data_IF_590448714058
#
_entry.id   IF_590448714058
#
_cell.length_a   1.000
_cell.length_b   1.000
_cell.length_c   1.000
_cell.angle_alpha   90.00
_cell.angle_beta   90.00
_cell.angle_gamma   90.00
#
_symmetry.space_group_name_H-M   'P 1'
#
loop_
_entity.id
_entity.type
_entity.pdbx_description
1 polymer ?
#
# COMPACT_ATOMS: atom_id res chain seq x y z
N UNK A 1 34.74 63.59 -69.02
CA UNK A 1 35.51 63.24 -67.27
C UNK A 1 34.37 61.74 -67.54
N UNK A 2 34.84 60.55 -66.98
CA UNK A 2 34.42 59.65 -67.37
C UNK A 2 34.90 58.87 -65.96
N UNK A 3 33.60 58.87 -65.49
CA UNK A 3 33.67 58.05 -64.09
C UNK A 3 33.37 56.43 -64.18
N UNK A 4 34.65 55.51 -63.97
CA UNK A 4 34.42 54.21 -63.79
C UNK A 4 33.97 53.60 -62.50
N UNK A 5 32.93 52.90 -62.62
CA UNK A 5 32.01 52.33 -61.37
C UNK A 5 32.89 50.80 -61.53
N UNK A 6 33.62 50.57 -59.94
CA UNK A 6 33.56 48.98 -59.91
C UNK A 6 32.31 48.08 -59.88
N UNK A 7 32.49 46.71 -59.69
CA UNK A 7 31.14 46.29 -59.20
C UNK A 7 31.19 45.55 -57.97
N UNK A 8 30.73 45.60 -56.99
CA UNK A 8 30.95 44.94 -55.26
C UNK A 8 29.54 43.99 -55.28
N UNK A 9 30.40 42.50 -55.02
CA UNK A 9 30.00 41.92 -54.24
C UNK A 9 28.00 41.32 -53.90
N UNK A 10 27.90 40.70 -54.51
CA UNK A 10 26.25 40.32 -54.23
C UNK A 10 25.95 39.16 -53.60
N UNK A 11 27.41 38.19 -53.52
CA UNK A 11 26.83 36.75 -52.82
C UNK A 11 27.40 36.58 -51.13
N UNK A 12 27.72 37.93 -50.67
CA UNK A 12 27.89 38.05 -49.56
C UNK A 12 26.40 37.60 -48.84
N UNK A 13 25.54 38.72 -49.16
CA UNK A 13 23.96 38.73 -48.43
C UNK A 13 23.51 37.70 -48.15
N UNK A 14 23.39 36.49 -49.54
CA UNK A 14 22.52 35.17 -49.01
C UNK A 14 22.91 34.95 -48.02
N UNK A 15 24.32 35.07 -48.14
CA UNK A 15 24.95 33.86 -46.55
C UNK A 15 24.59 34.42 -45.31
N UNK A 16 23.89 35.76 -45.22
CA UNK A 16 24.19 36.23 -44.26
C UNK A 16 22.35 35.99 -43.71
N UNK A 17 21.53 35.87 -44.40
CA UNK A 17 20.25 35.59 -44.70
C UNK A 17 20.17 34.08 -44.07
N UNK A 18 20.81 33.42 -44.71
CA UNK A 18 20.37 31.70 -44.19
C UNK A 18 20.95 31.67 -42.61
N UNK A 19 22.31 32.60 -41.88
CA UNK A 19 22.64 32.41 -40.85
C UNK A 19 21.94 32.80 -39.78
N UNK A 20 20.79 33.86 -39.97
CA UNK A 20 20.06 34.68 -38.75
C UNK A 20 18.85 34.05 -39.24
N UNK A 21 18.29 33.11 -40.28
CA UNK A 21 17.13 32.08 -40.31
C UNK A 21 17.51 31.32 -39.74
N UNK A 22 18.59 30.48 -39.74
CA UNK A 22 19.27 29.17 -38.92
C UNK A 22 19.17 29.45 -37.10
N UNK A 23 19.92 30.80 -36.45
CA UNK A 23 19.79 31.27 -35.82
C UNK A 23 18.77 31.63 -35.18
N UNK A 24 17.51 32.08 -35.52
CA UNK A 24 16.33 32.23 -35.29
C UNK A 24 15.50 31.03 -34.72
N UNK A 25 15.61 29.48 -36.02
CA UNK A 25 14.92 28.48 -35.73
C UNK A 25 15.77 27.61 -34.62
N UNK A 26 17.39 27.88 -34.22
CA UNK A 26 18.06 27.14 -33.21
C UNK A 26 17.50 28.22 -31.92
N UNK A 27 17.12 29.16 -32.27
CA UNK A 27 16.56 29.79 -30.80
C UNK A 27 15.11 29.46 -30.45
N UNK A 28 14.00 29.56 -31.33
CA UNK A 28 13.00 29.01 -31.41
C UNK A 28 13.25 27.27 -30.56
N UNK A 29 13.86 26.07 -30.86
CA UNK A 29 14.04 25.33 -30.68
C UNK A 29 14.48 24.88 -29.04
N UNK A 30 15.65 25.95 -28.97
CA UNK A 30 16.18 25.92 -27.89
C UNK A 30 14.79 26.38 -26.21
N UNK A 31 14.33 27.20 -26.91
CA UNK A 31 13.06 28.01 -26.15
C UNK A 31 11.84 27.20 -25.95
N UNK A 32 11.71 25.99 -26.88
CA UNK A 32 10.56 24.91 -26.78
C UNK A 32 11.07 24.09 -26.24
N UNK A 33 12.17 23.46 -26.20
CA UNK A 33 12.97 22.63 -25.30
C UNK A 33 12.82 22.95 -23.67
N UNK A 34 13.36 24.11 -23.39
CA UNK A 34 13.46 25.12 -22.10
C UNK A 34 11.64 25.48 -21.56
N UNK A 35 10.99 25.65 -22.28
CA UNK A 35 9.09 25.47 -22.36
C UNK A 35 9.08 23.82 -21.54
N UNK A 36 9.27 23.34 -22.66
CA UNK A 36 8.95 21.75 -22.11
C UNK A 36 9.64 21.56 -20.66
N UNK A 37 10.71 21.47 -20.56
CA UNK A 37 11.07 21.25 -18.91
C UNK A 37 10.57 22.76 -17.79
N UNK A 38 9.86 23.93 -18.08
CA UNK A 38 8.75 24.54 -17.38
C UNK A 38 7.72 24.16 -16.70
N UNK A 39 7.27 23.10 -17.72
CA UNK A 39 5.73 22.32 -17.39
C UNK A 39 5.72 21.12 -16.70
N UNK A 40 6.08 20.92 -15.64
CA UNK A 40 6.57 19.45 -15.07
C UNK A 40 4.89 18.42 -15.04
N UNK A 41 3.97 18.68 -15.64
CA UNK A 41 3.01 18.42 -15.56
C UNK A 41 2.36 17.87 -17.31
N UNK A 42 3.13 18.72 -18.28
CA UNK A 42 2.78 18.14 -19.71
C UNK A 42 3.40 17.15 -20.55
N UNK A 43 4.41 16.93 -19.22
CA UNK A 43 5.40 15.80 -19.41
C UNK A 43 4.96 14.08 -18.78
N UNK A 44 4.45 14.27 -17.31
CA UNK A 44 4.08 13.42 -16.92
C UNK A 44 2.32 12.69 -17.69
N UNK A 45 1.77 13.35 -18.30
CA UNK A 45 -0.06 13.05 -18.67
C UNK A 45 0.53 12.40 -20.05
N UNK A 46 1.35 13.32 -21.13
CA UNK A 46 1.91 12.10 -22.32
C UNK A 46 2.76 11.30 -21.91
N UNK A 47 3.28 10.94 -21.25
CA UNK A 47 4.13 9.85 -20.81
C UNK A 47 2.83 8.69 -20.43
N UNK A 48 1.88 9.15 -19.44
CA UNK A 48 1.05 8.29 -19.14
C UNK A 48 0.01 7.34 -20.17
N UNK A 49 -0.38 8.62 -20.81
CA UNK A 49 -1.48 8.98 -21.98
C UNK A 49 -0.75 7.55 -22.87
N UNK A 50 0.72 7.75 -23.46
CA UNK A 50 1.15 6.96 -24.21
C UNK A 50 1.65 5.50 -23.82
N UNK A 51 1.74 5.15 -22.58
CA UNK A 51 1.88 3.89 -21.59
C UNK A 51 0.23 2.92 -21.84
N UNK A 52 -0.55 3.73 -21.33
CA UNK A 52 -2.16 3.58 -21.38
C UNK A 52 -2.35 2.81 -22.79
N UNK A 53 -2.04 3.42 -24.30
CA UNK A 53 -2.51 3.23 -25.31
C UNK A 53 -1.78 2.16 -25.71
N UNK A 54 -0.12 1.97 -25.14
CA UNK A 54 0.35 0.69 -25.36
C UNK A 54 -0.47 -0.56 -25.01
N UNK A 55 -0.56 -0.63 -23.32
CA UNK A 55 -0.79 -1.70 -22.38
C UNK A 55 -2.46 -1.67 -23.04
N UNK A 56 -3.29 -0.66 -23.38
CA UNK A 56 -4.85 -1.12 -23.94
C UNK A 56 -5.13 -2.23 -25.05
N UNK A 57 -3.67 -1.52 -25.73
CA UNK A 57 -3.24 -2.35 -27.27
C UNK A 57 -2.74 -3.82 -26.99
N UNK A 58 -2.53 -4.19 -25.92
CA UNK A 58 -1.16 -5.64 -25.81
C UNK A 58 -2.11 -6.74 -25.70
N UNK A 59 -1.62 -7.89 -26.06
CA UNK A 59 -1.92 -9.25 -26.26
C UNK A 59 -0.67 -10.24 -25.76
N UNK A 60 -0.86 -11.25 -25.10
CA UNK A 60 -2.53 -11.73 -25.20
C UNK A 60 -3.69 -10.70 -24.06
N UNK A 61 -2.50 -10.04 -23.11
CA UNK A 61 -3.16 -9.65 -22.45
C UNK A 61 -3.61 -8.19 -22.06
N UNK A 62 -4.61 -7.52 -22.25
CA UNK A 62 -4.67 -5.73 -22.14
C UNK A 62 -4.58 -5.41 -20.46
N UNK A 63 -4.25 -4.18 -20.31
CA UNK A 63 -4.02 -3.75 -18.76
C UNK A 63 -4.79 -2.57 -19.18
N UNK A 64 -6.38 -2.13 -18.82
CA UNK A 64 -7.17 -1.29 -19.19
C UNK A 64 -7.30 0.06 -18.27
N UNK A 65 -7.09 -0.57 -17.07
CA UNK A 65 -6.74 0.62 -15.94
C UNK A 65 -5.80 -0.14 -15.14
N UNK A 66 -4.71 0.82 -14.62
CA UNK A 66 -4.24 0.23 -12.94
C UNK A 66 -4.08 1.66 -11.94
N UNK A 67 -4.49 0.94 -11.16
CA UNK A 67 -4.38 2.22 -9.74
C UNK A 67 -3.43 1.80 -9.02
N UNK A 68 -2.43 2.48 -8.00
CA UNK A 68 -1.69 2.25 -7.30
C UNK A 68 -1.97 3.12 -6.08
N UNK A 69 -2.15 2.62 -5.11
CA UNK A 69 -2.44 3.00 -3.89
C UNK A 69 -1.48 3.99 -2.65
N UNK A 70 -1.34 4.90 -2.78
CA UNK A 70 -0.39 5.49 -1.76
C UNK A 70 -0.01 4.33 -0.47
N UNK A 71 0.78 3.57 0.37
CA UNK A 71 0.12 3.76 1.84
C UNK A 71 0.32 5.18 2.52
N UNK A 72 -0.67 5.00 3.42
CA UNK A 72 -1.32 6.37 4.12
C UNK A 72 0.04 7.27 4.86
N UNK A 73 0.16 7.99 4.65
CA UNK A 73 1.10 9.28 5.16
C UNK A 73 1.65 9.20 6.55
N UNK A 74 2.79 8.99 7.34
CA UNK A 74 2.65 8.67 8.34
C UNK A 74 2.34 7.29 9.03
N UNK A 75 2.28 6.40 8.03
CA UNK A 75 2.36 5.00 8.45
C UNK A 75 3.62 4.18 8.66
N UNK A 76 4.15 3.74 9.87
CA UNK A 76 5.16 3.45 10.15
C UNK A 76 5.35 1.84 10.32
N UNK A 77 4.47 1.29 10.47
CA UNK A 77 4.36 -0.18 10.27
C UNK A 77 3.48 -1.04 9.10
N UNK A 78 3.50 -1.72 7.90
CA UNK A 78 2.44 -1.89 7.52
C UNK A 78 2.36 -2.97 6.52
N UNK A 79 1.91 -4.25 7.26
CA UNK A 79 2.09 -5.82 6.80
C UNK A 79 0.59 -5.63 5.96
N UNK A 80 0.88 -6.09 4.81
CA UNK A 80 -0.22 -6.33 4.02
C UNK A 80 -0.82 -7.86 3.88
N UNK A 81 0.03 -8.45 4.23
CA UNK A 81 -0.10 -9.98 4.30
C UNK A 81 -0.31 -10.67 2.56
N UNK A 82 0.34 -10.21 1.75
CA UNK A 82 -0.04 -10.01 -0.11
C UNK A 82 0.98 -10.84 -0.43
N UNK A 83 2.19 -11.67 0.66
CA UNK A 83 2.90 -12.55 0.21
C UNK A 83 2.37 -13.51 -0.65
N UNK A 84 1.00 -14.23 0.23
CA UNK A 84 0.76 -15.63 -0.37
C UNK A 84 1.84 -17.11 0.15
N UNK A 85 2.80 -17.00 0.10
CA UNK A 85 3.01 -18.25 0.80
C UNK A 85 4.61 -17.78 1.50
N UNK A 86 4.97 -19.13 2.06
CA UNK A 86 6.57 -18.43 2.51
C UNK A 86 6.76 -18.04 4.50
N UNK A 87 7.43 -17.39 5.00
CA UNK A 87 6.82 -17.55 6.95
C UNK A 87 7.96 -16.55 7.06
N UNK A 88 7.46 -15.29 6.07
CA UNK A 88 8.08 -13.54 5.98
C UNK A 88 6.83 -12.48 5.77
N UNK A 89 6.47 -12.05 6.81
CA UNK A 89 6.06 -10.92 6.87
C UNK A 89 6.16 -9.81 6.66
N UNK A 90 6.18 -8.89 5.12
CA UNK A 90 6.67 -8.01 5.17
C UNK A 90 6.24 -6.75 5.31
N UNK A 91 7.38 -5.83 5.56
CA UNK A 91 6.53 -4.20 5.84
C UNK A 91 6.56 -3.70 4.78
N UNK A 92 5.99 -2.96 4.48
CA UNK A 92 5.54 -2.01 3.08
C UNK A 92 6.33 -0.97 3.16
N UNK A 93 5.55 -0.34 4.08
CA UNK A 93 6.43 0.91 4.14
C UNK A 93 8.62 0.87 4.56
N UNK A 94 8.89 -0.30 4.99
CA UNK A 94 10.12 -1.10 5.33
C UNK A 94 10.99 -0.73 5.94
N UNK A 95 11.47 -1.59 6.15
CA UNK A 95 12.23 -2.24 7.79
C UNK A 95 11.85 -2.66 8.62
N UNK A 96 10.71 -2.68 8.77
CA UNK A 96 9.92 -3.75 10.07
C UNK A 96 9.47 -5.25 9.48
N UNK A 97 10.09 -5.60 8.43
CA UNK A 97 10.02 -7.16 8.16
C UNK A 97 10.25 -8.31 9.20
N UNK A 98 8.44 -8.64 9.28
CA UNK A 98 8.79 -9.92 10.15
C UNK A 98 8.96 -11.41 9.79
N UNK A 99 8.71 -12.38 10.99
CA UNK A 99 8.54 -13.53 10.58
C UNK A 99 6.90 -14.02 10.77
N UNK A 100 6.21 -15.14 10.30
CA UNK A 100 5.35 -16.05 9.93
C UNK A 100 5.60 -17.25 11.08
N UNK A 101 5.04 -17.37 11.89
CA UNK A 101 5.00 -18.74 12.50
C UNK A 101 3.54 -19.81 12.88
N UNK A 102 3.66 -20.72 12.56
CA UNK A 102 2.07 -21.30 12.77
C UNK A 102 0.91 -20.86 11.80
N UNK A 103 0.52 -20.03 11.78
CA UNK A 103 -0.07 -19.09 10.78
C UNK A 103 0.01 -19.90 8.88
N UNK A 104 -1.06 -19.74 8.29
CA UNK A 104 -1.33 -20.31 7.17
C UNK A 104 -1.25 -18.92 6.42
N UNK A 105 -1.12 -19.09 4.72
CA UNK A 105 -1.64 -17.96 3.90
C UNK A 105 -2.95 -18.30 3.39
N UNK A 106 -4.05 -17.00 3.40
CA UNK A 106 -5.58 -17.13 2.78
C UNK A 106 -5.85 -16.06 1.61
N UNK A 107 -7.32 -16.48 1.12
CA UNK A 107 -7.38 -15.16 0.62
C UNK A 107 -8.33 -13.96 1.78
N UNK A 108 -7.57 -12.97 1.35
CA UNK A 108 -7.84 -11.62 2.36
C UNK A 108 -8.44 -10.55 2.42
N UNK A 109 -8.97 -9.44 2.80
CA UNK A 109 -9.95 -8.86 2.44
C UNK A 109 -9.31 -8.15 0.86
N UNK A 110 -8.36 -8.06 0.82
CA UNK A 110 -7.59 -7.40 -0.33
C UNK A 110 -6.19 -8.44 -0.45
N UNK A 111 -6.20 -9.17 -1.79
CA UNK A 111 -5.01 -10.17 -2.12
C UNK A 111 -5.23 -11.05 -1.38
N UNK A 112 -4.25 -11.29 -0.45
CA UNK A 112 -3.66 -12.35 0.28
C UNK A 112 -4.06 -12.06 2.07
N UNK A 113 -4.04 -12.73 2.99
CA UNK A 113 -4.25 -13.10 4.27
C UNK A 113 -3.42 -13.50 5.03
N UNK A 114 -2.97 -13.59 6.42
CA UNK A 114 -2.76 -14.58 6.95
C UNK A 114 -3.88 -15.16 7.91
N UNK A 115 -4.06 -16.07 7.98
CA UNK A 115 -5.24 -17.21 8.35
C UNK A 115 -4.02 -17.87 10.42
N UNK A 116 -4.80 -17.50 11.24
CA UNK A 116 -4.46 -17.76 12.85
C UNK A 116 -5.36 -18.39 13.41
N UNK A 117 -4.70 -19.71 13.89
CA UNK A 117 -5.07 -21.12 13.95
C UNK A 117 -6.42 -20.73 15.51
N UNK A 118 -6.19 -19.52 16.55
CA UNK A 118 -6.77 -19.77 17.56
C UNK A 118 -5.14 -20.61 18.74
N UNK A 119 -4.57 -21.00 17.80
CA UNK A 119 -3.59 -21.94 18.81
C UNK A 119 -2.15 -22.07 18.46
N UNK A 120 -0.96 -20.65 19.00
CA UNK A 120 0.23 -20.35 18.70
C UNK A 120 0.49 -19.83 17.74
N UNK A 121 -0.38 -19.34 16.28
CA UNK A 121 0.20 -18.94 15.47
C UNK A 121 -0.03 -17.31 15.39
N UNK A 122 1.29 -16.93 14.97
CA UNK A 122 1.37 -15.15 14.79
C UNK A 122 2.57 -14.92 13.59
N UNK A 123 2.07 -13.84 13.50
CA UNK A 123 3.40 -13.07 12.90
C UNK A 123 4.18 -11.89 13.70
N UNK A 124 5.33 -11.90 13.47
CA UNK A 124 6.30 -11.17 14.50
C UNK A 124 7.58 -10.24 14.11
N UNK A 125 7.56 -9.04 14.47
CA UNK A 125 8.57 -8.17 14.24
C UNK A 125 9.50 -7.92 15.45
N UNK A 126 10.93 -8.04 15.77
CA UNK A 126 11.21 -7.83 16.89
C UNK A 126 11.60 -6.45 17.32
N UNK A 127 12.03 -5.31 16.25
CA UNK A 127 12.03 -4.23 16.97
C UNK A 127 11.46 -3.19 15.71
N UNK A 128 10.45 -2.61 16.25
CA UNK A 128 9.85 -2.16 15.13
C UNK A 128 8.84 -0.79 15.57
N UNK A 129 8.45 -0.62 16.43
CA UNK A 129 7.68 0.65 16.33
C UNK A 129 8.02 1.81 17.81
N UNK A 130 8.02 2.63 17.63
CA UNK A 130 7.86 4.03 18.75
C UNK A 130 6.62 4.51 19.01
N UNK A 131 6.15 3.88 20.40
CA UNK A 131 4.59 4.46 20.99
C UNK A 131 5.38 5.75 21.70
N UNK A 132 5.70 6.59 20.90
CA UNK A 132 6.33 7.77 21.80
C UNK A 132 5.47 8.64 22.14
N UNK A 133 4.37 8.90 21.30
CA UNK A 133 3.78 10.05 21.30
C UNK A 133 2.18 9.33 20.27
N UNK A 134 1.21 10.16 20.10
CA UNK A 134 -0.33 9.73 19.60
C UNK A 134 0.08 8.26 18.69
N UNK A 135 -0.51 7.14 19.03
CA UNK A 135 -0.61 6.10 18.27
C UNK A 135 -2.11 5.67 17.67
N UNK A 136 -1.90 5.50 15.93
CA UNK A 136 -2.53 4.55 15.42
C UNK A 136 -2.76 3.22 15.07
N UNK A 137 -3.63 2.19 15.62
CA UNK A 137 -3.51 1.53 15.08
C UNK A 137 -4.41 0.82 14.30
N UNK A 138 -4.38 -0.04 13.19
CA UNK A 138 -5.88 -0.69 12.25
C UNK A 138 -5.21 -2.04 11.76
N UNK A 139 -6.21 -2.88 11.47
CA UNK A 139 -6.63 -4.16 10.53
C UNK A 139 -7.61 -4.36 10.08
N UNK A 140 -7.83 -5.41 9.15
CA UNK A 140 -9.02 -5.46 8.68
C UNK A 140 -8.85 -7.09 9.46
N UNK A 141 -10.04 -7.49 9.99
CA UNK A 141 -10.05 -8.63 10.84
C UNK A 141 -11.60 -9.56 10.39
N UNK A 142 -11.33 -10.63 10.26
CA UNK A 142 -12.16 -11.79 9.83
C UNK A 142 -12.63 -12.74 10.97
N UNK A 143 -13.27 -12.91 11.83
CA UNK A 143 -12.60 -14.25 13.45
C UNK A 143 -13.66 -14.63 12.78
N UNK A 144 -13.32 -16.06 13.22
CA UNK A 144 -14.09 -17.46 12.85
C UNK A 144 -14.46 -17.55 14.10
N UNK A 145 -13.83 -17.21 15.41
CA UNK A 145 -14.19 -17.55 16.83
C UNK A 145 -14.11 -16.59 17.98
N UNK A 146 -15.11 -15.72 18.77
CA UNK A 146 -14.72 -14.59 20.21
C UNK A 146 -14.76 -15.41 20.93
N UNK A 147 -14.50 -16.72 21.27
CA UNK A 147 -14.58 -17.24 22.73
C UNK A 147 -12.78 -16.90 23.28
N UNK A 148 -13.13 -16.41 25.09
CA UNK A 148 -12.06 -15.93 25.74
C UNK A 148 -10.83 -14.98 24.65
N UNK A 149 -10.02 -14.24 24.85
CA UNK A 149 -9.17 -13.24 24.36
C UNK A 149 -8.86 -13.41 23.17
N UNK A 150 -8.79 -13.12 22.20
CA UNK A 150 -9.10 -12.55 20.85
C UNK A 150 -7.71 -11.43 20.09
N UNK A 151 -6.56 -11.49 20.49
CA UNK A 151 -5.69 -10.59 19.97
C UNK A 151 -5.50 -10.14 18.92
N UNK A 152 -5.72 -8.87 18.08
CA UNK A 152 -5.47 -8.28 17.09
C UNK A 152 -3.98 -8.02 16.58
N UNK A 153 -3.25 -7.31 17.46
CA UNK A 153 -2.08 -6.43 18.07
C UNK A 153 -1.66 -6.58 19.10
N UNK A 154 -0.56 -6.42 19.32
CA UNK A 154 0.34 -6.69 20.60
C UNK A 154 1.71 -5.22 20.23
N UNK A 155 1.81 -4.89 20.66
CA UNK A 155 2.86 -3.95 20.66
C UNK A 155 3.77 -3.87 21.62
N UNK A 156 4.94 -4.25 21.72
CA UNK A 156 6.26 -4.69 23.21
C UNK A 156 5.03 -5.90 24.18
N UNK A 157 4.98 -5.37 25.07
CA UNK A 157 4.98 -6.17 26.45
C UNK A 157 4.55 -5.45 27.24
N UNK A 158 3.09 -6.15 28.08
CA UNK A 158 2.47 -6.10 29.09
C UNK A 158 2.92 -5.91 30.40
N UNK A 159 4.27 -6.00 30.34
CA UNK A 159 4.87 -6.42 31.77
C UNK A 159 5.07 -5.07 32.34
N UNK A 160 5.02 -4.82 33.52
CA UNK A 160 5.80 -3.47 34.36
C UNK A 160 7.29 -2.94 34.38
N UNK A 161 8.22 -3.59 33.33
CA UNK A 161 9.30 -3.52 33.35
C UNK A 161 9.73 -2.49 31.83
N UNK A 162 9.00 -3.31 30.49
CA UNK A 162 8.70 -2.91 29.44
C UNK A 162 7.61 -1.85 28.92
N UNK A 163 6.43 -2.15 29.21
CA UNK A 163 5.22 -1.42 28.73
C UNK A 163 4.55 -1.96 27.22
N UNK A 164 3.69 -1.51 26.56
CA UNK A 164 3.33 -2.02 25.38
C UNK A 164 1.59 -1.55 25.37
N UNK A 165 0.89 -1.94 24.06
CA UNK A 165 -0.40 -2.25 23.77
C UNK A 165 -0.98 -3.25 23.42
N UNK A 166 -2.27 -3.25 23.28
CA UNK A 166 -2.52 -4.70 23.43
C UNK A 166 -4.08 -4.01 22.48
N UNK A 167 -4.84 -4.63 21.30
CA UNK A 167 -5.50 -4.85 20.89
C UNK A 167 -6.49 -6.18 20.56
N UNK A 168 -8.02 -6.17 21.11
CA UNK A 168 -8.03 -7.34 21.23
C UNK A 168 -9.39 -7.48 21.55
N UNK A 169 -10.31 -8.03 20.60
CA UNK A 169 -11.84 -8.55 21.47
C UNK A 169 -11.62 -9.50 22.85
N UNK A 170 -12.60 -9.51 23.52
CA UNK A 170 -13.18 -10.25 24.87
C UNK A 170 -14.69 -10.15 24.88
N UNK A 171 -15.23 -10.90 25.06
CA UNK A 171 -16.39 -10.63 26.16
C UNK A 171 -17.23 -9.72 25.51
N UNK A 172 -17.77 -9.78 23.76
CA UNK A 172 -18.67 -9.04 23.20
C UNK A 172 -17.72 -7.08 23.09
N UNK A 173 -16.49 -6.91 23.45
CA UNK A 173 -16.43 -5.73 23.24
C UNK A 173 -15.09 -6.10 22.72
N UNK A 174 -14.58 -4.84 21.86
CA UNK A 174 -13.29 -4.21 21.43
C UNK A 174 -12.53 -3.64 22.73
N UNK A 175 -11.24 -3.99 23.10
CA UNK A 175 -9.85 -3.18 24.06
C UNK A 175 -9.44 -3.21 23.37
N UNK A 176 -8.57 -1.67 23.95
CA UNK A 176 -7.43 -1.34 23.81
C UNK A 176 -6.53 -1.11 25.24
N UNK A 177 -5.60 -2.32 25.66
CA UNK A 177 -4.98 -2.00 26.93
C UNK A 177 -3.66 -1.26 26.58
N UNK A 178 -2.97 -0.57 27.52
CA UNK A 178 -1.83 0.06 27.28
C UNK A 178 -1.11 0.33 29.15
N UNK A 179 -0.04 -0.07 29.05
CA UNK A 179 1.11 0.47 30.31
C UNK A 179 2.29 0.72 30.17
N UNK A 180 3.02 1.66 31.12
CA UNK A 180 4.22 2.40 30.96
C UNK A 180 5.04 1.20 32.10
N UNK A 181 6.20 1.30 31.33
CA UNK A 181 7.04 0.69 32.18
C UNK A 181 7.20 1.17 33.98
N UNK A 182 6.63 1.43 34.50
CA UNK A 182 6.65 2.43 35.66
C UNK A 182 5.44 2.95 36.78
N UNK A 183 4.06 2.42 35.98
CA UNK A 183 2.96 2.32 36.75
C UNK A 183 2.73 1.24 37.45
N UNK A 184 1.90 1.34 37.97
CA UNK A 184 1.45 0.58 39.36
C UNK A 184 0.15 -0.81 38.87
N UNK A 185 -0.44 -0.20 37.77
CA UNK A 185 -1.24 -0.70 36.53
C UNK A 185 -1.15 -0.36 35.51
N UNK A 186 -1.78 -0.99 34.22
CA UNK A 186 -1.96 -0.47 32.86
C UNK A 186 -3.71 -0.28 33.28
N UNK A 187 -3.74 1.27 32.09
CA UNK A 187 -5.15 1.59 32.09
C UNK A 187 -5.81 0.20 30.80
N UNK A 188 -7.01 0.66 31.14
CA UNK A 188 -8.16 -0.45 29.86
C UNK A 188 -8.77 0.19 29.26
N UNK A 189 -9.10 0.78 27.85
CA UNK A 189 -10.38 1.19 27.49
C UNK A 189 -10.95 0.19 26.41
N UNK A 190 -12.22 0.57 26.51
CA UNK A 190 -12.88 -0.21 25.71
C UNK A 190 -14.78 0.32 25.58
N UNK A 191 -15.16 -0.37 24.15
CA UNK A 191 -16.22 -0.37 23.66
C UNK A 191 -17.51 -1.25 23.27
N UNK A 192 -18.29 -1.62 23.40
CA UNK A 192 -19.33 -2.59 23.20
C UNK A 192 -19.21 -2.60 21.50
N UNK A 193 -18.75 -3.74 21.09
CA UNK A 193 -18.79 -3.95 19.58
C UNK A 193 -18.05 -6.08 19.45
N UNK A 194 -19.47 -6.19 18.98
CA UNK A 194 -19.09 -7.53 18.60
C UNK A 194 -19.04 -7.93 16.44
N UNK A 195 -17.84 -8.32 16.26
CA UNK A 195 -17.92 -8.57 14.71
C UNK A 195 -18.49 -9.38 14.51
N UNK A 196 -19.24 -9.13 13.24
CA UNK A 196 -19.68 -10.65 12.46
C UNK A 196 -18.45 -11.57 12.48
N UNK A 197 -19.12 -13.24 12.95
CA UNK A 197 -17.77 -13.70 12.96
C UNK A 197 -18.05 -14.47 10.74
N UNK A 198 -16.91 -14.65 10.37
CA UNK A 198 -16.85 -15.21 8.78
C UNK A 198 -16.60 -13.98 7.89
N UNK A 199 -16.78 -12.81 8.69
CA UNK A 199 -17.29 -11.37 7.49
C UNK A 199 -15.81 -10.54 8.39
N UNK A 200 -15.76 -9.53 7.16
CA UNK A 200 -14.23 -8.65 6.94
C UNK A 200 -14.70 -7.53 8.00
N UNK A 201 -14.26 -7.00 8.81
CA UNK A 201 -14.53 -5.51 9.80
C UNK A 201 -13.26 -4.91 9.56
N UNK A 202 -13.53 -3.75 9.36
CA UNK A 202 -12.12 -2.48 9.53
C UNK A 202 -12.01 -2.39 10.53
N UNK A 203 -11.27 -2.37 11.71
CA UNK A 203 -11.17 -1.82 13.23
C UNK A 203 -9.58 -1.13 13.32
N UNK A 204 -9.92 0.46 14.16
CA UNK A 204 -8.97 1.09 14.00
C UNK A 204 -9.20 1.47 15.21
N UNK A 205 -7.98 2.23 16.32
CA UNK A 205 -8.34 2.66 17.54
C UNK A 205 -6.82 4.00 17.63
N UNK A 206 -7.31 4.87 17.69
CA UNK A 206 -6.27 6.14 17.60
C UNK A 206 -6.58 6.01 19.44
N UNK A 207 -5.05 6.70 19.40
CA UNK A 207 -4.63 7.00 20.95
C UNK A 207 -4.15 8.02 21.40
N UNK A 208 -4.35 9.72 21.22
CA UNK A 208 -4.26 10.47 21.13
C UNK A 208 -3.69 10.86 22.71
N UNK A 209 -2.32 11.15 22.72
CA UNK A 209 -1.53 11.37 24.54
C UNK A 209 -1.83 12.98 24.58
N UNK A 210 -2.23 13.73 23.93
CA UNK A 210 -1.78 15.11 23.94
C UNK A 210 -3.47 15.79 24.29
N UNK A 211 -4.58 15.04 23.60
CA UNK A 211 -5.85 15.16 23.95
C UNK A 211 -6.36 14.59 25.06
N UNK A 212 -5.69 13.56 25.46
CA UNK A 212 -5.98 12.48 26.31
C UNK A 212 -7.11 11.42 25.86
N UNK A 213 -7.37 11.37 24.86
CA UNK A 213 -8.46 10.74 24.22
C UNK A 213 -8.22 9.05 23.66
N UNK A 214 -9.07 8.28 23.74
CA UNK A 214 -8.88 6.95 22.92
C UNK A 214 -10.46 6.84 22.26
N UNK A 215 -10.37 6.88 20.82
CA UNK A 215 -11.13 6.47 20.10
C UNK A 215 -11.04 5.15 19.29
N UNK A 216 -12.64 4.46 19.21
CA UNK A 216 -12.13 2.97 18.22
C UNK A 216 -13.52 3.40 17.02
N UNK A 217 -12.99 2.99 16.20
CA UNK A 217 -13.38 3.09 14.73
C UNK A 217 -14.18 1.47 14.01
N UNK A 218 -15.28 0.93 13.74
CA UNK A 218 -15.36 -0.15 12.79
C UNK A 218 -15.76 0.63 11.60
N UNK A 219 -14.97 -0.06 10.61
CA UNK A 219 -15.45 0.19 9.13
C UNK A 219 -15.51 1.92 8.90
N UNK A 220 -15.06 2.87 9.72
CA UNK A 220 -14.15 3.95 9.16
C UNK A 220 -15.38 4.63 10.34
N UNK A 221 -16.61 4.43 10.96
CA UNK A 221 -17.37 4.88 12.00
C UNK A 221 -17.12 4.93 13.57
N UNK A 222 -16.91 5.79 14.35
CA UNK A 222 -16.65 6.17 15.68
C UNK A 222 -17.30 5.01 15.88
N UNK A 223 -16.73 4.14 17.32
CA UNK A 223 -17.69 3.40 18.35
C UNK A 223 -17.40 3.77 19.52
N UNK A 224 -18.95 3.58 20.22
CA UNK A 224 -19.18 4.58 21.49
C UNK A 224 -18.56 6.07 21.59
N UNK A 225 -18.70 6.86 23.18
CA UNK A 225 -17.80 8.46 23.54
C UNK A 225 -16.68 7.88 23.54
N UNK A 226 -15.86 9.00 23.08
CA UNK A 226 -14.61 9.12 22.93
C UNK A 226 -14.08 9.04 24.57
N UNK A 227 -13.15 7.77 24.64
CA UNK A 227 -12.52 7.94 26.19
C UNK A 227 -11.68 8.75 26.38
N UNK A 228 -11.06 8.60 27.82
CA UNK A 228 -10.45 10.01 28.57
C UNK A 228 -9.65 9.11 29.42
N UNK A 229 -8.06 9.38 29.31
CA UNK A 229 -7.20 8.98 30.30
C UNK A 229 -6.41 10.12 30.95
N UNK A 230 -6.12 9.44 32.33
CA UNK A 230 -5.81 10.34 33.58
C UNK A 230 -3.78 10.92 32.93
N UNK A 231 -3.39 9.38 32.56
CA UNK A 231 -1.71 9.46 32.69
C UNK A 231 -1.14 10.20 32.20
N UNK A 232 0.13 10.55 32.31
CA UNK A 232 1.30 10.82 31.45
C UNK A 232 2.03 9.56 31.35
N UNK A 233 1.93 9.30 29.75
CA UNK A 233 2.51 7.93 29.51
C UNK A 233 4.41 8.60 28.94
N UNK A 234 4.68 7.42 29.21
CA UNK A 234 6.06 7.60 29.55
C UNK A 234 6.64 6.68 28.19
N UNK A 235 7.31 8.14 26.94
CA UNK A 235 7.38 7.09 25.71
C UNK A 235 8.33 5.93 26.09
N UNK A 236 7.39 5.16 24.61
CA UNK A 236 7.85 3.99 24.87
C UNK A 236 8.67 3.32 23.23
N UNK A 237 9.72 3.47 23.01
CA UNK A 237 10.65 3.36 21.69
C UNK A 237 10.91 1.57 21.67
N UNK A 238 11.20 1.65 19.99
CA UNK A 238 11.63 -0.22 20.10
C UNK A 238 10.91 -1.55 20.75
N UNK A 239 9.44 -1.35 20.26
CA UNK A 239 9.07 -2.28 20.68
C UNK A 239 8.59 -3.39 19.72
N UNK A 240 8.63 -4.41 19.90
CA UNK A 240 8.18 -5.67 18.65
C UNK A 240 6.81 -5.33 18.74
N UNK A 241 6.55 -5.71 17.67
CA UNK A 241 5.07 -6.35 17.24
C UNK A 241 4.96 -7.50 16.73
N UNK A 242 3.27 -8.16 16.99
CA UNK A 242 2.85 -9.37 17.26
C UNK A 242 1.44 -9.48 16.74
N UNK A 243 1.50 -10.14 15.69
CA UNK A 243 -0.19 -9.73 14.72
C UNK A 243 -0.72 -11.67 15.16
N UNK A 244 -1.73 -11.23 15.59
CA UNK A 244 -2.43 -12.46 15.85
C UNK A 244 -2.63 -12.77 16.79
N UNK A 245 -1.49 -12.69 18.31
CA UNK A 245 -0.91 -12.95 19.40
C UNK A 245 -0.63 -12.49 20.91
N UNK A 246 -0.91 -12.64 21.73
CA UNK A 246 -0.41 -11.56 23.15
C UNK A 246 1.01 -12.18 23.19
N UNK A 247 1.37 -13.41 23.26
CA UNK A 247 2.55 -14.41 23.18
C UNK A 247 2.31 -15.12 22.57
N UNK A 248 3.45 -16.05 22.30
CA UNK A 248 3.42 -16.95 21.61
C UNK A 248 2.18 -18.51 21.74
N UNK A 249 1.73 -18.18 22.95
CA UNK A 249 1.19 -19.54 22.98
C UNK A 249 -0.54 -19.08 24.08
N UNK A 250 -0.80 -17.63 24.07
CA UNK A 250 -1.63 -17.12 25.04
C UNK A 250 -2.44 -16.26 23.83
N UNK A 251 -3.98 -16.29 24.33
CA UNK A 251 -4.56 -14.76 23.26
C UNK A 251 -4.95 -14.94 22.20
N UNK A 252 -4.45 -16.44 21.53
CA UNK A 252 -4.63 -15.95 20.19
C UNK A 252 -5.79 -15.83 19.53
N UNK A 253 -5.45 -14.67 17.85
CA UNK A 253 -6.44 -14.73 16.97
C UNK A 253 -7.34 -16.30 16.64
N UNK A 254 -8.15 -16.31 16.28
CA UNK A 254 -8.97 -17.48 15.37
C UNK A 254 -9.94 -17.02 14.28
N UNK A 255 -9.16 -17.02 12.61
CA UNK A 255 -9.53 -16.40 11.53
C UNK A 255 -8.53 -15.46 11.24
N UNK A 256 -8.89 -15.35 9.87
CA UNK A 256 -8.55 -14.19 9.16
C UNK A 256 -7.94 -12.81 9.75
N UNK A 257 -6.56 -12.24 9.68
CA UNK A 257 -6.12 -10.93 9.65
C UNK A 257 -5.37 -10.44 8.48
N UNK A 258 -5.89 -9.40 7.97
CA UNK A 258 -5.15 -8.67 6.53
C UNK A 258 -4.76 -6.67 6.78
N UNK A 259 -3.79 -6.72 6.43
CA UNK A 259 -3.02 -5.05 5.93
C UNK A 259 -3.50 -4.24 7.37
N UNK A 260 -2.69 -4.60 8.36
CA UNK A 260 -2.45 -4.30 10.02
C UNK A 260 -1.70 -3.10 9.17
N UNK A 261 -1.99 -2.09 10.04
CA UNK A 261 -0.90 -0.26 9.92
C UNK A 261 -0.89 -0.36 11.68
N UNK A 262 -0.03 0.55 11.54
CA UNK A 262 0.64 1.35 12.72
C UNK A 262 0.90 2.72 12.73
N UNK A 263 0.59 2.99 12.99
CA UNK A 263 1.47 4.95 12.82
C UNK A 263 1.49 5.33 13.90
N UNK A 264 3.08 5.83 14.07
CA UNK A 264 4.07 6.37 14.94
C UNK A 264 3.35 8.21 15.37
N UNK A 265 3.45 8.57 16.37
CA UNK A 265 3.08 9.64 16.75
C UNK A 265 2.02 10.40 16.06
N UNK A 266 0.84 9.47 15.74
CA UNK A 266 0.02 10.14 14.92
C UNK A 266 -1.24 9.70 15.52
N UNK A 267 -2.61 10.62 15.64
CA UNK A 267 -3.94 9.95 16.21
C UNK A 267 -4.95 10.72 14.56
N UNK A 268 -5.15 9.24 13.88
CA UNK A 268 -5.19 10.14 12.74
C UNK A 268 -6.84 10.85 13.22
N UNK A 269 -7.43 11.81 12.12
CA UNK A 269 -8.60 12.42 12.04
C UNK A 269 -10.04 11.49 11.57
N UNK A 270 -11.02 11.45 11.77
CA UNK A 270 -11.77 10.49 11.47
C UNK A 270 -11.94 10.59 9.97
N UNK A 271 -11.56 11.29 9.01
CA UNK A 271 -12.10 11.50 7.75
C UNK A 271 -10.65 10.55 6.86
N UNK A 272 -10.02 10.28 7.48
CA UNK A 272 -8.63 9.72 7.49
C UNK A 272 -9.14 7.61 7.43
N UNK A 273 -9.24 7.97 8.63
CA UNK A 273 -9.93 6.45 8.65
C UNK A 273 -11.03 5.56 8.04
N UNK A 274 -12.04 6.70 8.15
CA UNK A 274 -13.32 6.81 6.82
C UNK A 274 -12.38 6.24 5.44
N UNK A 275 -11.93 7.02 4.99
CA UNK A 275 -11.06 7.17 3.97
C UNK A 275 -10.35 5.50 3.31
N UNK A 276 -9.53 5.14 4.64
CA UNK A 276 -9.18 4.15 5.05
C UNK A 276 -9.85 2.54 4.97
N UNK A 277 -10.84 2.65 5.81
CA UNK A 277 -12.20 1.45 5.98
C UNK A 277 -12.88 1.22 4.29
N UNK A 278 -12.69 2.45 3.57
CA UNK A 278 -13.35 2.12 2.26
C UNK A 278 -12.60 2.66 0.94
N UNK A 279 -11.78 2.67 1.46
CA UNK A 279 -10.26 2.07 0.42
C UNK A 279 -10.43 0.71 -0.33
N UNK A 280 -10.37 0.80 -1.34
CA UNK A 280 -10.39 -0.68 -2.52
C UNK A 280 -8.68 -0.89 -2.46
N UNK A 281 -7.98 -2.27 -2.68
CA UNK A 281 -6.79 -2.95 -1.80
C UNK A 281 -5.36 -1.78 -1.71
N UNK A 282 -4.95 -1.98 -1.16
CA UNK A 282 -3.59 -1.10 -0.75
C UNK A 282 -2.43 -2.09 -1.32
N UNK A 283 -1.68 -1.38 -2.29
CA UNK A 283 -0.91 -2.29 -3.83
C UNK A 283 -1.54 -1.96 -4.70
N UNK A 284 -0.93 -2.71 -5.76
CA UNK A 284 -1.02 -2.19 -7.37
C UNK A 284 -2.80 -3.12 -7.95
N UNK A 285 -3.80 -2.44 -7.76
CA UNK A 285 -5.08 -2.66 -8.59
C UNK A 285 -4.90 -2.43 -10.30
N UNK A 286 -4.98 -3.45 -11.10
CA UNK A 286 -5.24 -3.88 -12.37
C UNK A 286 -6.43 -4.32 -13.01
N UNK A 287 -6.91 -3.68 -14.16
CA UNK A 287 -8.01 -4.16 -14.57
C UNK A 287 -7.62 -4.87 -15.74
N UNK A 288 -7.52 -6.60 -15.88
CA UNK A 288 -6.91 -6.77 -17.49
C UNK A 288 -8.52 -7.29 -18.40
N UNK A 289 -7.96 -7.85 -19.32
CA UNK A 289 -8.32 -8.18 -20.34
C UNK A 289 -8.03 -9.30 -21.01
N UNK A 290 -8.28 -10.57 -21.22
CA UNK A 290 -8.16 -11.43 -22.28
C UNK A 290 -8.64 -11.24 -24.04
N UNK A 291 -7.45 -10.61 -24.37
CA UNK A 291 -7.80 -10.06 -25.84
C UNK A 291 -7.42 -11.09 -27.21
N UNK A 292 -7.06 -12.51 -26.21
CA UNK A 292 -6.71 -13.71 -26.78
C UNK A 292 -8.42 -14.50 -27.30
N UNK A 293 -8.30 -15.31 -28.15
CA UNK A 293 -9.79 -15.71 -28.71
C UNK A 293 -10.05 -17.37 -27.88
N UNK A 294 -9.05 -17.72 -26.88
CA UNK A 294 -9.25 -18.63 -25.87
C UNK A 294 -8.90 -18.69 -24.64
N UNK A 295 -9.70 -19.44 -23.38
CA UNK A 295 -9.29 -19.20 -22.39
C UNK A 295 -7.75 -19.13 -21.72
N UNK A 296 -7.50 -18.33 -20.72
CA UNK A 296 -6.31 -18.42 -20.27
C UNK A 296 -6.08 -18.38 -19.00
N UNK A 297 -5.18 -18.99 -18.28
CA UNK A 297 -5.16 -18.30 -16.47
C UNK A 297 -3.72 -17.75 -16.29
N UNK A 298 -4.18 -16.81 -15.81
CA UNK A 298 -3.05 -15.85 -15.30
C UNK A 298 -2.43 -16.62 -14.05
N UNK A 299 -1.01 -17.07 -14.28
CA UNK A 299 -0.85 -17.38 -12.57
C UNK A 299 0.11 -16.60 -11.98
N UNK A 300 1.16 -15.59 -12.81
CA UNK A 300 2.09 -14.40 -11.61
C UNK A 300 1.62 -13.30 -13.02
N UNK A 301 1.64 -12.20 -12.03
CA UNK A 301 2.25 -10.63 -12.34
C UNK A 301 3.14 -10.06 -11.80
N UNK A 302 3.85 -9.83 -12.50
CA UNK A 302 5.68 -9.56 -12.20
C UNK A 302 5.36 -7.93 -12.61
N UNK A 303 5.49 -7.03 -11.61
CA UNK A 303 5.45 -5.62 -11.61
C UNK A 303 6.50 -4.90 -10.94
N UNK A 304 7.54 -4.18 -11.59
CA UNK A 304 8.98 -3.47 -11.55
C UNK A 304 9.69 -4.70 -10.68
N UNK A 305 9.49 -6.00 -10.77
CA UNK A 305 10.64 -6.71 -9.81
C UNK A 305 9.61 -7.98 -9.45
N UNK A 306 8.91 -7.30 -8.45
CA UNK A 306 7.92 -8.19 -7.68
C UNK A 306 6.80 -9.00 -8.50
N UNK A 307 6.56 -10.02 -7.49
CA UNK A 307 5.74 -11.32 -8.37
C UNK A 307 4.46 -11.25 -7.42
N UNK A 308 2.88 -11.21 -7.93
CA UNK A 308 2.23 -11.21 -7.47
C UNK A 308 1.58 -12.68 -7.89
N UNK A 309 1.36 -13.98 -7.08
CA UNK A 309 0.28 -14.90 -7.71
C UNK A 309 -1.01 -14.34 -7.52
N UNK A 310 -1.68 -15.34 -8.59
CA UNK A 310 -3.27 -14.96 -9.11
C UNK A 310 -4.12 -15.46 -9.38
N UNK A 311 -3.45 -16.88 -9.69
CA UNK A 311 -4.11 -17.89 -10.61
C UNK A 311 -5.48 -17.68 -10.99
N UNK A 312 -5.79 -16.85 -12.03
CA UNK A 312 -7.39 -16.39 -12.36
C UNK A 312 -7.60 -16.81 -14.02
N UNK A 313 -8.54 -17.28 -14.02
CA UNK A 313 -8.73 -17.50 -15.52
C UNK A 313 -9.81 -16.97 -16.04
N UNK A 314 -9.82 -16.67 -17.11
CA UNK A 314 -10.19 -15.41 -17.80
C UNK A 314 -10.51 -15.98 -19.43
N UNK A 315 -11.97 -16.00 -20.06
CA UNK A 315 -12.25 -16.02 -20.95
C UNK A 315 -12.10 -15.46 -22.22
N UNK A 316 -12.36 -15.46 -23.54
CA UNK A 316 -12.11 -14.86 -24.08
C UNK A 316 -12.66 -13.34 -24.54
N UNK A 317 -12.50 -11.76 -24.54
CA UNK A 317 -12.80 -10.95 -24.14
C UNK A 317 -13.06 -10.37 -22.49
N UNK A 318 -12.78 -11.27 -21.35
CA UNK A 318 -13.36 -11.42 -20.30
C UNK A 318 -12.15 -10.21 -19.70
N UNK A 319 -13.02 -9.89 -19.22
CA UNK A 319 -12.37 -8.06 -18.00
C UNK A 319 -12.54 -8.85 -16.45
N UNK A 320 -11.54 -8.71 -16.04
CA UNK A 320 -11.41 -8.90 -14.67
C UNK A 320 -10.55 -7.71 -13.83
N UNK A 321 -10.85 -7.10 -12.75
CA UNK A 321 -9.90 -6.14 -11.35
C UNK A 321 -9.22 -7.32 -10.47
N UNK A 322 -8.28 -7.21 -10.97
CA UNK A 322 -7.37 -8.26 -9.88
C UNK A 322 -6.27 -6.99 -8.94
N UNK A 323 -6.38 -7.11 -7.55
CA UNK A 323 -5.80 -6.73 -6.73
C UNK A 323 -4.21 -7.65 -6.66
N UNK A 324 -3.27 -6.63 -6.94
CA UNK A 324 -1.60 -7.04 -6.82
C UNK A 324 -1.26 -6.92 -5.07
N UNK A 325 -1.29 -8.11 -4.39
CA UNK A 325 -0.10 -8.15 -3.49
C UNK A 325 1.48 -7.81 -3.41
N UNK A 326 1.74 -6.56 -4.46
CA UNK A 326 2.91 -6.75 -4.46
C UNK A 326 3.63 -5.39 -3.86
N UNK A 327 4.59 -5.86 -2.74
CA UNK A 327 5.38 -4.70 -1.65
C UNK A 327 6.26 -3.63 -2.70
N UNK A 328 5.99 -2.59 -3.17
CA UNK A 328 6.92 -1.68 -3.63
C UNK A 328 6.73 -0.29 -2.71
N UNK A 329 7.69 0.38 -2.74
CA UNK A 329 8.12 1.23 -1.77
C UNK A 329 7.12 2.51 -1.56
N UNK A 330 6.56 2.73 -0.94
CA UNK A 330 5.88 3.69 -0.52
C UNK A 330 5.53 5.00 -1.62
N UNK A 331 4.52 4.98 -2.52
CA UNK A 331 4.33 5.71 -3.09
C UNK A 331 3.58 7.09 -2.81
N UNK A 332 3.86 8.27 -2.52
CA UNK A 332 2.96 9.57 -2.23
C UNK A 332 1.83 10.16 -3.12
N UNK A 333 0.85 10.48 -2.56
CA UNK A 333 -0.78 10.64 -3.91
C UNK A 333 0.56 11.64 -4.61
N UNK A 334 -0.31 11.72 -5.54
CA UNK A 334 0.42 12.32 -7.13
C UNK A 334 1.83 12.33 -7.64
N UNK A 335 2.94 11.02 -6.67
CA UNK A 335 4.07 10.89 -7.59
C UNK A 335 3.62 9.28 -8.37
N UNK A 336 4.12 9.96 -9.76
CA UNK A 336 4.27 9.00 -10.62
C UNK A 336 4.91 7.70 -10.38
N UNK A 337 4.93 6.79 -10.82
CA UNK A 337 5.22 5.42 -10.79
C UNK A 337 5.91 4.70 -12.17
N UNK A 338 6.81 3.90 -12.57
CA UNK A 338 6.90 3.77 -13.87
C UNK A 338 7.80 2.04 -13.95
N UNK A 339 6.77 1.02 -14.04
CA UNK A 339 7.24 -0.65 -13.48
C UNK A 339 7.34 -1.14 -15.02
N UNK A 340 8.06 -2.22 -14.87
CA UNK A 340 7.92 -2.99 -15.81
C UNK A 340 7.54 -4.19 -15.47
N UNK A 341 6.42 -4.60 -16.40
CA UNK A 341 4.79 -5.15 -16.11
C UNK A 341 5.63 -6.72 -16.95
N UNK A 342 5.24 -7.92 -16.57
CA UNK A 342 5.30 -9.27 -17.44
C UNK A 342 4.17 -10.25 -16.64
N UNK A 343 3.33 -10.31 -17.71
CA UNK A 343 2.28 -11.71 -16.90
C UNK A 343 2.77 -12.98 -17.37
N UNK A 344 2.69 -14.16 -16.58
CA UNK A 344 3.03 -15.51 -16.77
C UNK A 344 1.60 -16.32 -16.61
N UNK A 345 0.91 -16.63 -17.62
CA UNK A 345 -0.05 -17.40 -18.10
C UNK A 345 -0.26 -18.98 -19.02
N UNK A 346 -1.35 -19.36 -18.90
CA UNK A 346 -1.55 -21.01 -19.54
C UNK A 346 -2.44 -20.85 -20.10
N UNK A 347 -2.42 -21.60 -21.13
CA UNK A 347 -3.96 -21.93 -22.01
C UNK A 347 -3.71 -23.62 -21.56
N UNK A 348 -4.88 -23.89 -22.65
CA UNK A 348 -5.08 -25.67 -22.59
C UNK A 348 -4.43 -26.03 -23.14
N UNK A 349 -3.40 -25.90 -24.01
CA UNK A 349 -2.17 -26.73 -24.58
C UNK A 349 -1.16 -26.37 -23.85
N UNK A 350 -0.78 -25.59 -23.17
CA UNK A 350 0.61 -24.84 -23.03
C UNK A 350 0.52 -23.93 -21.50
N UNK A 351 1.30 -24.13 -21.17
CA UNK A 351 1.79 -23.66 -19.14
C UNK A 351 2.85 -22.91 -19.22
N UNK A 352 2.78 -21.97 -18.59
CA UNK A 352 4.11 -20.93 -18.18
C UNK A 352 4.57 -20.43 -19.24
N UNK A 353 3.37 -19.48 -20.35
CA UNK A 353 3.84 -18.52 -21.32
C UNK A 353 4.06 -17.46 -20.41
N UNK A 354 4.60 -16.21 -21.31
CA UNK A 354 5.11 -15.04 -20.64
C UNK A 354 4.84 -13.98 -21.20
N UNK A 355 4.42 -12.94 -21.16
CA UNK A 355 3.86 -11.53 -22.02
C UNK A 355 4.65 -10.42 -21.23
N UNK A 356 5.99 -10.14 -21.74
CA UNK A 356 6.51 -9.07 -21.04
C UNK A 356 6.33 -7.85 -21.62
N UNK A 357 5.64 -6.97 -21.08
CA UNK A 357 5.73 -5.09 -21.65
C UNK A 357 7.02 -4.57 -22.45
N UNK A 358 6.81 -4.23 -23.58
CA UNK A 358 8.02 -3.12 -23.78
C UNK A 358 7.85 -1.87 -23.75
N UNK A 359 7.11 -1.42 -23.17
CA UNK A 359 6.50 -0.17 -22.31
C UNK A 359 6.65 -0.60 -21.19
N UNK A 360 7.02 0.52 -20.01
CA UNK A 360 6.45 0.65 -18.68
C UNK A 360 5.33 1.15 -18.52
N UNK A 361 4.64 0.68 -17.28
CA UNK A 361 3.40 0.52 -17.44
C UNK A 361 3.51 2.24 -16.36
N UNK A 362 2.48 3.12 -16.15
CA UNK A 362 2.94 4.49 -16.12
C UNK A 362 1.49 5.06 -15.48
N UNK A 363 1.68 5.34 -14.30
CA UNK A 363 0.72 6.16 -13.66
C UNK A 363 0.98 6.90 -12.60
N UNK A 364 0.04 7.81 -11.72
CA UNK A 364 0.47 8.41 -10.74
C UNK A 364 -0.49 7.92 -9.27
N UNK A 365 0.41 7.52 -7.96
CA UNK A 365 -0.29 7.16 -7.36
C UNK A 365 -1.21 7.86 -6.27
N UNK A 366 -2.26 6.96 -6.10
CA UNK A 366 -3.73 7.87 -5.73
C UNK A 366 -3.45 7.97 -3.94
#
# INVERSE_FOLDING_TARGET
MGIYRKPTCLKAQAAAEYLVILGAVLLISTVAIALLDFFPGMSADSKISQSDSYWQASRPFAILAHTRSAAPVGTSGYWAFDEGAGSTASDSVGGLTGSVSNAQWADGKYGSALDFSGNGSYAYTSSAVSTTNSITVEAWVNPESLTSYKTIAMIGSLSNTTGGHWLYFYSGRLYWRYNNASAASGATESVVYTPPLNAWTHITVTHDYDAKEVKFYVNGVQQGATQTHPDEVIPLSNKAVRIGSYSATSYNFNGTIDNVRVYENSALAPEEISSLASRAAEGMQMVLQNNGNNFKTISIISVGGQNASVNTGFGSGEKKTLSLGIAHDVCASGNMYEYNVSITYSTADMGNLRQTGAQKLVGKCS
#
